data_IF_914746202150
#
_entry.id   IF_914746202150
#
_cell.length_a   1.000
_cell.length_b   1.000
_cell.length_c   1.000
_cell.angle_alpha   90.00
_cell.angle_beta   90.00
_cell.angle_gamma   90.00
#
_symmetry.space_group_name_H-M   'P 1'
#
loop_
_entity.id
_entity.type
_entity.pdbx_description
1 polymer ?
#
# COMPACT_ATOMS: atom_id res chain seq x y z
N UNK A 1 -0.35 5.90 -12.04
CA UNK A 1 -1.51 6.31 -10.92
C UNK A 1 -2.77 5.71 -10.53
N UNK A 2 -2.62 5.30 -9.36
CA UNK A 2 -4.07 4.40 -8.74
C UNK A 2 -4.46 3.49 -9.52
N UNK A 3 -3.75 2.30 -9.88
CA UNK A 3 -4.62 1.59 -11.20
C UNK A 3 -5.89 0.82 -10.81
N UNK A 4 -6.18 1.09 -9.69
CA UNK A 4 -7.43 0.26 -8.93
C UNK A 4 -8.33 1.45 -8.87
N UNK A 5 -8.34 2.25 -8.81
CA UNK A 5 -9.22 3.28 -8.45
C UNK A 5 -10.75 3.25 -8.69
N UNK A 6 -11.01 3.02 -10.21
CA UNK A 6 -11.94 2.56 -11.15
C UNK A 6 -12.86 1.52 -10.99
N UNK A 7 -11.66 0.04 -10.37
CA UNK A 7 -12.03 -1.21 -10.38
C UNK A 7 -12.75 -1.20 -9.48
N UNK A 8 -13.87 -2.52 -9.29
CA UNK A 8 -14.49 -3.17 -8.01
C UNK A 8 -13.68 -3.86 -7.21
N UNK A 9 -14.10 -4.81 -6.18
CA UNK A 9 -13.52 -4.86 -5.10
C UNK A 9 -12.97 -6.82 -6.19
N UNK A 10 -13.40 -7.06 -6.59
CA UNK A 10 -12.72 -8.48 -7.79
C UNK A 10 -11.79 -8.12 -8.44
N UNK A 11 -12.02 -7.17 -9.16
CA UNK A 11 -11.60 -6.61 -10.35
C UNK A 11 -10.02 -5.89 -9.80
N UNK A 12 -9.85 -5.17 -8.18
CA UNK A 12 -9.26 -4.40 -7.75
C UNK A 12 -8.21 -5.93 -7.54
N UNK A 13 -8.67 -7.05 -6.53
CA UNK A 13 -8.02 -8.16 -6.13
C UNK A 13 -7.32 -8.97 -7.42
N UNK A 14 -7.93 -8.98 -8.19
CA UNK A 14 -7.43 -9.63 -9.38
C UNK A 14 -6.04 -8.81 -10.29
N UNK A 15 -6.13 -7.60 -10.02
CA UNK A 15 -5.21 -6.50 -10.38
C UNK A 15 -3.99 -7.12 -9.74
N UNK A 16 -4.03 -6.94 -8.43
CA UNK A 16 -3.22 -6.84 -7.03
C UNK A 16 -2.13 -8.42 -6.87
N UNK A 17 -3.24 -9.43 -7.61
CA UNK A 17 -2.29 -10.85 -7.67
C UNK A 17 -1.28 -10.79 -9.43
N UNK A 18 -2.45 -9.86 -10.50
CA UNK A 18 -0.91 -9.58 -11.36
C UNK A 18 0.16 -9.35 -10.60
N UNK A 19 -0.19 -8.52 -10.09
CA UNK A 19 1.30 -7.26 -10.15
C UNK A 19 2.17 -8.18 -8.83
N UNK A 20 1.42 -9.32 -8.25
CA UNK A 20 2.35 -9.51 -7.34
C UNK A 20 3.21 -10.39 -8.04
N UNK A 21 2.43 -11.19 -9.14
CA UNK A 21 2.97 -12.25 -10.01
C UNK A 21 4.06 -11.72 -10.75
N UNK A 22 4.06 -10.71 -11.32
CA UNK A 22 5.27 -9.86 -11.46
C UNK A 22 6.56 -9.40 -10.84
N UNK A 23 6.01 -9.06 -9.32
CA UNK A 23 7.14 -8.75 -8.80
C UNK A 23 7.81 -9.72 -8.11
N UNK A 24 7.71 -11.27 -8.47
CA UNK A 24 8.44 -12.14 -8.32
C UNK A 24 9.15 -12.77 -9.17
N UNK A 25 9.33 -11.73 -10.36
CA UNK A 25 9.99 -12.30 -12.14
C UNK A 25 11.31 -11.42 -11.61
N UNK A 26 12.64 -12.15 -11.38
CA UNK A 26 13.89 -11.31 -11.15
C UNK A 26 13.87 -10.38 -12.45
N UNK A 27 13.85 -10.43 -13.37
CA UNK A 27 12.98 -9.87 -15.15
C UNK A 27 12.43 -9.10 -15.19
N UNK A 28 11.29 -8.79 -14.39
CA UNK A 28 10.49 -7.76 -14.30
C UNK A 28 11.34 -6.24 -13.89
N UNK A 29 11.01 -5.39 -14.86
CA UNK A 29 10.98 -4.16 -14.06
C UNK A 29 10.54 -3.38 -12.54
N UNK A 30 11.65 -2.70 -12.32
CA UNK A 30 10.59 -2.07 -10.77
C UNK A 30 9.29 -1.68 -10.96
N UNK A 31 8.42 -1.62 -10.05
CA UNK A 31 7.28 -0.97 -10.25
C UNK A 31 6.69 -0.09 -9.24
N UNK A 32 6.13 1.03 -9.57
CA UNK A 32 5.89 2.39 -8.55
C UNK A 32 4.16 2.14 -8.59
N UNK A 33 3.60 1.95 -7.54
CA UNK A 33 2.13 1.69 -7.41
C UNK A 33 1.87 3.38 -6.72
N UNK A 34 1.27 4.19 -6.90
CA UNK A 34 0.38 5.33 -6.41
C UNK A 34 -0.93 5.32 -5.97
N UNK A 35 -1.17 4.85 -4.98
CA UNK A 35 -3.10 4.92 -4.25
C UNK A 35 -2.84 5.36 -2.91
N UNK A 36 -4.12 5.65 -2.42
CA UNK A 36 -4.93 6.55 -1.54
C UNK A 36 -5.10 5.27 -0.23
N UNK A 37 -4.87 4.10 -1.07
CA UNK A 37 -5.89 2.89 0.20
C UNK A 37 -4.76 2.13 0.25
N UNK A 38 -4.09 1.82 1.34
CA UNK A 38 -3.23 0.90 1.96
C UNK A 38 -3.73 -0.54 1.67
N UNK A 39 -5.24 -1.04 1.54
CA UNK A 39 -5.56 -2.29 1.03
C UNK A 39 -5.15 -2.85 -0.27
N UNK A 40 -4.50 -1.73 -1.00
CA UNK A 40 -4.13 -1.51 -2.85
C UNK A 40 -2.80 -2.05 -2.47
N UNK A 41 -1.87 -2.39 -1.29
CA UNK A 41 -0.57 -2.53 -1.55
C UNK A 41 -0.62 -3.83 -1.92
N UNK A 42 0.49 -4.33 -2.78
CA UNK A 42 0.45 -5.71 -3.11
C UNK A 42 1.42 -6.64 -2.38
N UNK A 43 1.01 -7.66 -2.06
CA UNK A 43 2.20 -8.96 -1.74
C UNK A 43 3.41 -8.69 -2.12
N UNK A 44 4.23 -8.78 -1.53
CA UNK A 44 5.46 -8.55 -2.20
C UNK A 44 6.53 -6.95 -1.71
N UNK A 45 5.47 -6.44 -2.09
CA UNK A 45 6.10 -4.41 -1.91
C UNK A 45 7.14 -4.56 -0.94
N UNK A 46 8.26 -3.86 -1.73
CA UNK A 46 9.25 -3.68 -0.61
C UNK A 46 9.45 -2.63 -0.10
N UNK A 47 9.18 -1.62 -0.47
CA UNK A 47 9.25 -0.41 0.18
C UNK A 47 7.91 0.41 -0.26
N UNK A 48 8.11 1.83 0.72
CA UNK A 48 6.48 3.01 0.59
C UNK A 48 7.27 4.43 0.96
N UNK A 49 6.30 5.28 0.20
CA UNK A 49 6.52 6.55 0.96
C UNK A 49 5.15 6.92 1.04
N UNK A 50 5.13 7.20 2.28
CA UNK A 50 4.05 8.02 2.85
C UNK A 50 3.79 9.34 2.83
N UNK A 51 3.00 10.21 2.12
CA UNK A 51 2.76 11.60 2.11
C UNK A 51 1.50 11.72 2.43
N UNK A 52 1.53 13.35 3.22
CA UNK A 52 0.88 14.28 3.55
C UNK A 52 0.75 15.76 3.02
N UNK A 53 -0.38 16.01 2.44
CA UNK A 53 -0.01 17.83 1.85
C UNK A 53 1.49 18.22 0.96
N UNK A 54 2.04 16.66 -0.12
CA UNK A 54 3.21 16.75 0.21
C UNK A 54 4.70 16.51 0.32
N UNK A 55 4.13 16.52 1.49
CA UNK A 55 5.24 16.01 2.50
C UNK A 55 5.80 14.96 2.88
N UNK A 56 6.73 14.16 2.87
CA UNK A 56 6.83 12.38 3.60
C UNK A 56 6.49 12.52 5.07
N UNK A 57 5.86 12.10 5.29
CA UNK A 57 5.50 11.51 6.52
C UNK A 57 6.61 10.16 7.15
N UNK A 58 6.84 9.44 6.13
CA UNK A 58 7.65 8.46 6.16
C UNK A 58 8.30 7.65 4.78
N UNK A 59 9.15 7.09 4.94
CA UNK A 59 9.59 6.25 4.22
C UNK A 59 10.84 5.35 4.33
N UNK A 60 11.14 3.99 3.40
CA UNK A 60 11.64 2.70 3.88
C UNK A 60 10.61 1.34 3.50
N UNK A 61 11.36 0.54 4.46
CA UNK A 61 10.80 -0.69 4.10
C UNK A 61 9.49 -0.50 4.70
N UNK A 62 8.20 -1.44 3.33
CA UNK A 62 6.74 -1.52 3.84
C UNK A 62 6.49 -1.92 5.34
N UNK A 63 7.21 -2.60 6.03
CA UNK A 63 6.63 -3.13 7.30
C UNK A 63 6.79 -1.91 8.33
N UNK A 64 7.56 -0.72 8.04
CA UNK A 64 8.21 -0.12 8.87
C UNK A 64 7.63 1.34 8.88
N UNK A 65 6.61 1.60 7.58
CA UNK A 65 6.51 2.66 7.12
C UNK A 65 4.50 2.09 7.54
N UNK A 66 3.84 0.84 7.37
CA UNK A 66 2.59 0.85 7.21
C UNK A 66 2.71 0.81 8.91
N UNK A 67 2.25 1.48 9.53
CA UNK A 67 1.63 1.44 11.05
C UNK A 67 0.95 2.53 11.80
N UNK A 68 0.30 2.09 12.32
CA UNK A 68 -0.50 2.65 13.40
C UNK A 68 -0.12 4.44 13.79
N UNK A 69 0.53 4.29 13.93
CA UNK A 69 1.37 5.88 14.02
C UNK A 69 1.73 6.61 13.22
N UNK A 70 2.35 5.93 11.73
CA UNK A 70 2.67 7.06 10.87
C UNK A 70 1.38 6.87 10.11
N UNK A 71 0.17 6.13 9.63
CA UNK A 71 -0.71 6.10 9.44
C UNK A 71 -1.81 7.43 9.54
N UNK A 72 -2.24 7.18 11.10
CA UNK A 72 -2.18 8.51 11.98
C UNK A 72 -1.73 9.65 11.67
N UNK A 73 -0.30 9.87 11.66
CA UNK A 73 0.10 11.30 11.31
C UNK A 73 -0.44 11.53 9.75
N UNK A 74 -0.36 10.58 9.09
CA UNK A 74 -0.72 10.99 7.54
C UNK A 74 -2.23 11.65 7.37
N UNK A 75 -2.99 10.59 7.76
CA UNK A 75 -4.49 10.50 7.78
C UNK A 75 -4.92 12.08 8.49
N UNK A 76 -4.05 12.07 9.45
CA UNK A 76 -5.19 12.98 10.74
C UNK A 76 -6.06 12.82 11.28
N UNK A 77 -6.15 11.63 11.93
CA UNK A 77 -7.54 10.83 12.84
C UNK A 77 -6.63 9.35 13.07
N UNK A 78 -6.75 8.97 14.07
CA UNK A 78 -6.53 7.64 14.59
C UNK A 78 -7.07 6.66 13.51
N UNK A 79 -5.53 5.90 13.14
CA UNK A 79 -5.98 4.76 12.22
C UNK A 79 -5.11 3.43 13.08
N UNK A 80 -5.99 2.27 13.42
CA UNK A 80 -5.48 0.49 13.31
C UNK A 80 -5.23 0.37 12.36
N UNK A 81 -4.11 -0.46 12.28
CA UNK A 81 -3.49 -1.08 11.22
C UNK A 81 -3.59 -2.55 11.13
N UNK A 82 -3.72 -3.53 10.46
CA UNK A 82 -4.08 -4.35 11.09
C UNK A 82 -3.14 -5.83 9.13
N UNK A 83 -2.69 -6.50 9.86
CA UNK A 83 -1.97 -7.24 8.21
C UNK A 83 -2.53 -8.42 8.50
N UNK A 84 -2.47 -9.62 7.05
CA UNK A 84 -2.95 -10.37 7.30
C UNK A 84 -2.57 -11.32 5.70
N UNK A 85 -1.94 -12.29 5.76
CA UNK A 85 -1.97 -12.73 4.55
C UNK A 85 -0.48 -11.65 3.53
N UNK A 86 0.18 -10.88 4.39
CA UNK A 86 1.28 -9.98 3.63
C UNK A 86 0.19 -9.07 3.13
N UNK A 87 -0.80 -8.38 3.43
CA UNK A 87 -1.67 -7.35 3.00
C UNK A 87 -2.00 -6.69 4.10
N UNK A 88 -2.08 -5.44 4.17
CA UNK A 88 -2.49 -4.19 5.35
C UNK A 88 -4.04 -4.01 4.70
N UNK A 89 -4.75 -3.73 6.28
CA UNK A 89 -6.12 -3.11 6.34
C UNK A 89 -6.07 -2.12 7.43
N UNK A 90 -6.54 -0.83 7.13
CA UNK A 90 -6.63 0.02 8.13
C UNK A 90 -8.29 0.55 8.15
N UNK A 91 -8.37 1.05 9.21
CA UNK A 91 -9.59 1.15 10.01
C UNK A 91 -9.45 2.43 11.18
N UNK A 92 -10.33 3.39 11.27
CA UNK A 92 -10.41 4.21 11.90
C UNK A 92 -10.63 4.04 13.63
N UNK A 93 -9.96 4.31 14.86
CA UNK A 93 -10.31 3.94 16.00
C UNK A 93 -11.81 4.47 16.45
#
# INVERSE_FOLDING_TARGET
DEPASSLDLGGREDLLRRIESLSKDPLAPATVIVTHHIEEIPVGTTHALLLRDGVAVAQGEVASVITDQNLTQAYGLAITVQTEGGRFFARAR
#
